data_IF_105219167682
#
_entry.id   IF_105219167682
#
_cell.length_a   1.000
_cell.length_b   1.000
_cell.length_c   1.000
_cell.angle_alpha   90.00
_cell.angle_beta   90.00
_cell.angle_gamma   90.00
#
_symmetry.space_group_name_H-M   'P 1'
#
loop_
_entity.id
_entity.type
_entity.pdbx_description
1 polymer ?
#
# COMPACT_ATOMS: atom_id res chain seq x y z
N UNK A 1 10.79 4.55 -24.17
CA UNK A 1 11.68 4.66 -22.89
C UNK A 1 10.26 4.77 -22.37
N UNK A 2 10.14 3.50 -21.56
CA UNK A 2 9.01 3.62 -20.51
C UNK A 2 8.93 1.88 -19.90
N UNK A 3 10.45 1.69 -19.37
CA UNK A 3 10.53 0.60 -18.64
C UNK A 3 9.41 0.12 -17.09
N UNK A 4 8.81 -0.93 -17.43
CA UNK A 4 8.08 -1.35 -16.95
C UNK A 4 8.87 -2.00 -15.57
N UNK A 5 8.70 -0.96 -14.29
CA UNK A 5 8.95 -1.57 -13.22
C UNK A 5 7.95 -2.32 -12.75
N UNK A 6 7.76 -3.52 -12.92
CA UNK A 6 7.34 -5.03 -12.20
C UNK A 6 9.11 -5.52 -11.64
N UNK A 7 9.42 -4.66 -10.57
CA UNK A 7 10.28 -4.77 -9.74
C UNK A 7 9.61 -4.88 -8.25
N UNK A 8 9.65 -5.66 -7.66
CA UNK A 8 9.28 -5.40 -6.11
C UNK A 8 9.91 -4.81 -4.80
N UNK A 9 10.00 -3.93 -5.43
CA UNK A 9 10.71 -2.28 -5.04
C UNK A 9 9.71 -2.44 -3.85
N UNK A 10 10.49 -2.43 -2.67
CA UNK A 10 9.38 -2.23 -1.09
C UNK A 10 9.72 -1.06 -1.19
N UNK A 11 8.62 -0.35 -0.99
CA UNK A 11 8.37 1.45 -0.64
C UNK A 11 7.87 1.25 0.97
N UNK A 12 8.49 2.37 1.35
CA UNK A 12 8.33 2.60 2.60
C UNK A 12 6.48 3.40 2.77
N UNK A 13 6.26 3.35 4.28
CA UNK A 13 4.96 3.56 4.36
C UNK A 13 4.81 4.82 3.54
N UNK A 14 5.57 6.06 3.92
CA UNK A 14 5.66 7.17 3.97
C UNK A 14 5.49 7.35 2.23
N UNK A 15 6.37 6.51 1.65
CA UNK A 15 6.55 6.88 -0.34
C UNK A 15 5.21 6.61 -1.01
N UNK A 16 4.35 5.73 0.02
CA UNK A 16 3.00 5.01 -0.70
C UNK A 16 1.96 5.81 0.00
N UNK A 17 2.08 6.46 1.02
CA UNK A 17 1.18 7.63 1.69
C UNK A 17 1.34 8.58 0.91
N UNK A 18 2.51 9.18 0.20
CA UNK A 18 2.79 10.13 -0.89
C UNK A 18 1.75 10.12 -2.08
N UNK A 19 1.73 8.77 -2.77
CA UNK A 19 1.16 8.52 -4.03
C UNK A 19 -0.19 8.96 -3.83
N UNK A 20 -0.55 9.86 -5.00
CA UNK A 20 -1.74 10.66 -4.82
C UNK A 20 -2.98 9.27 -5.36
N UNK A 21 -2.45 8.17 -6.02
CA UNK A 21 -3.37 7.04 -6.20
C UNK A 21 -3.74 6.14 -5.42
N UNK A 22 -2.90 6.28 -3.69
CA UNK A 22 -3.79 5.72 -3.07
C UNK A 22 -4.14 6.89 -1.89
N UNK A 23 -4.45 7.87 -2.26
CA UNK A 23 -5.34 9.01 -1.15
C UNK A 23 -6.22 8.58 -0.42
N UNK A 24 -6.74 7.62 -0.93
CA UNK A 24 -8.44 7.11 -0.71
C UNK A 24 -8.23 5.68 0.25
N UNK A 25 -7.00 5.48 0.30
CA UNK A 25 -6.74 4.49 0.77
C UNK A 25 -5.48 5.17 2.17
N UNK A 26 -5.06 6.05 2.26
CA UNK A 26 -4.10 6.77 3.20
C UNK A 26 -4.37 6.27 4.53
N UNK A 27 -5.63 6.30 5.08
CA UNK A 27 -5.67 6.29 6.45
C UNK A 27 -5.77 4.52 6.84
N UNK A 28 -6.30 3.49 6.01
CA UNK A 28 -6.56 1.97 5.93
C UNK A 28 -5.16 2.07 6.00
N UNK A 29 -3.78 2.54 4.72
CA UNK A 29 -2.94 2.15 4.66
C UNK A 29 -2.00 2.41 5.99
N UNK A 30 -2.36 4.01 6.75
CA UNK A 30 -1.63 4.11 7.70
C UNK A 30 -2.14 3.78 9.07
N UNK A 31 -3.07 2.94 9.13
CA UNK A 31 -3.83 1.65 9.87
C UNK A 31 -2.93 0.94 10.28
N UNK A 32 -2.68 0.07 8.66
CA UNK A 32 -2.24 -1.20 8.44
C UNK A 32 -0.70 -1.30 8.11
N UNK A 33 -0.18 0.06 7.74
CA UNK A 33 1.44 -0.40 7.43
C UNK A 33 1.91 0.38 8.68
N UNK A 34 3.07 -0.27 9.17
CA UNK A 34 3.78 0.00 10.46
C UNK A 34 4.53 0.76 10.07
N UNK A 35 5.15 2.61 10.55
CA UNK A 35 6.21 2.53 10.21
C UNK A 35 7.79 2.72 10.59
N UNK A 36 8.43 2.08 9.56
CA UNK A 36 9.21 1.94 9.51
C UNK A 36 9.80 0.74 9.31
N UNK A 37 8.49 -0.10 8.53
CA UNK A 37 8.20 -1.55 7.72
C UNK A 37 8.46 -0.61 5.77
N UNK A 38 9.01 -1.64 5.31
CA UNK A 38 8.46 -1.25 3.73
C UNK A 38 7.91 -2.09 3.11
N UNK A 39 6.91 -2.20 2.22
CA UNK A 39 6.03 -2.99 2.02
C UNK A 39 5.94 -3.00 0.26
N UNK A 40 5.68 -4.27 -0.28
CA UNK A 40 5.33 -3.91 -1.80
C UNK A 40 4.14 -3.35 -2.20
N UNK A 41 3.80 -2.87 -3.26
CA UNK A 41 2.37 -2.26 -3.81
C UNK A 41 1.24 -3.36 -3.53
N UNK A 42 1.99 -4.93 -3.91
CA UNK A 42 0.72 -6.65 -4.14
C UNK A 42 0.29 -6.54 -2.05
N UNK A 43 1.66 -6.47 -1.55
CA UNK A 43 1.49 -6.91 -0.03
C UNK A 43 0.18 -5.70 0.65
N UNK A 44 0.23 -4.57 0.27
CA UNK A 44 -0.40 -3.63 0.15
C UNK A 44 -1.80 -3.37 0.37
N UNK A 45 -1.99 -3.55 -1.47
CA UNK A 45 -3.06 -4.35 -1.80
C UNK A 45 -4.06 -5.46 -1.21
N UNK A 46 -3.24 -6.46 -0.93
CA UNK A 46 -3.35 -7.55 -0.14
C UNK A 46 -4.29 -7.35 1.05
N UNK A 47 -3.12 -6.38 2.22
CA UNK A 47 -3.59 -5.81 3.28
C UNK A 47 -5.02 -4.96 3.05
N UNK A 48 -5.25 -4.11 2.45
CA UNK A 48 -6.43 -3.04 2.13
C UNK A 48 -7.46 -4.23 1.67
N UNK A 49 -7.05 -5.14 1.00
CA UNK A 49 -8.07 -5.67 0.49
C UNK A 49 -8.89 -6.77 1.62
N UNK A 50 -7.79 -7.09 2.17
CA UNK A 50 -8.46 -8.32 3.16
C UNK A 50 -9.24 -7.38 4.86
N UNK A 51 -8.79 -6.05 4.75
CA UNK A 51 -9.59 -5.26 5.66
C UNK A 51 -10.67 -4.84 5.53
N UNK A 52 -11.31 -4.41 4.02
CA UNK A 52 -12.26 -4.49 3.17
C UNK A 52 -13.43 -5.45 3.39
N UNK A 53 -12.71 -7.00 3.39
CA UNK A 53 -13.19 -7.37 3.35
C UNK A 53 -13.49 -8.46 4.77
N UNK A 54 -13.11 -7.46 5.89
CA UNK A 54 -13.23 -8.19 6.98
C UNK A 54 -15.07 -7.17 7.43
N UNK A 55 -14.35 -5.74 7.22
CA UNK A 55 -15.88 -4.95 7.30
C UNK A 55 -16.84 -4.95 6.79
N UNK A 56 -17.18 -6.03 5.66
CA UNK A 56 -18.11 -6.28 4.75
C UNK A 56 -19.02 -7.49 5.56
N UNK A 57 -19.22 -7.62 6.94
CA UNK A 57 -19.84 -8.74 7.03
C UNK A 57 -20.94 -8.53 8.49
#
# INVERSE_FOLDING_TARGET
>A
MAEKKTQSDKYTKEAILKSEKLRWNRDVLSVLLESGKEYTLDEVEKIVQDFNKREVK
#
